data_IF_412117733715
#
_entry.id   IF_412117733715
#
_cell.length_a   1.000
_cell.length_b   1.000
_cell.length_c   1.000
_cell.angle_alpha   90.00
_cell.angle_beta   90.00
_cell.angle_gamma   90.00
#
_symmetry.space_group_name_H-M   'P 1'
#
loop_
_entity.id
_entity.type
_entity.pdbx_description
1 polymer ?
#
# COMPACT_ATOMS: atom_id res chain seq x y z
N UNK A 1 1.91 -4.06 -8.57
CA UNK A 1 0.78 -4.85 -9.40
C UNK A 1 0.55 -6.34 -10.15
N UNK A 2 0.86 -7.32 -10.15
CA UNK A 2 0.77 -8.50 -10.78
C UNK A 2 -1.00 -9.13 -10.70
N UNK A 3 -1.17 -9.43 -11.71
CA UNK A 3 -2.42 -10.24 -12.33
C UNK A 3 -3.36 -9.38 -11.18
N UNK A 4 -3.62 -8.15 -10.97
CA UNK A 4 -4.47 -7.37 -10.64
C UNK A 4 -4.45 -7.16 -8.77
N UNK A 5 -3.43 -8.05 -8.52
CA UNK A 5 -2.83 -7.48 -6.76
C UNK A 5 -1.76 -8.07 -6.65
N UNK A 6 -1.48 -7.77 -4.97
CA UNK A 6 -0.08 -7.90 -4.38
C UNK A 6 0.07 -9.02 -4.85
N UNK A 7 1.28 -9.06 -4.74
CA UNK A 7 2.09 -10.57 -4.85
C UNK A 7 2.04 -11.80 -3.72
N UNK A 8 1.88 -12.83 -4.28
CA UNK A 8 1.78 -14.05 -3.36
C UNK A 8 2.82 -13.78 -2.06
N UNK A 9 4.29 -13.54 -2.39
CA UNK A 9 5.51 -13.26 -1.21
C UNK A 9 4.90 -12.06 -0.45
N UNK A 10 4.25 -10.61 -0.87
CA UNK A 10 3.81 -9.93 -0.18
C UNK A 10 2.67 -9.92 0.93
N UNK A 11 1.81 -11.11 0.32
CA UNK A 11 0.26 -11.52 1.39
C UNK A 11 0.76 -12.76 2.15
N UNK A 12 1.89 -13.55 1.80
CA UNK A 12 2.59 -14.38 3.06
C UNK A 12 3.42 -13.90 3.90
N UNK A 13 4.14 -12.91 4.05
CA UNK A 13 4.69 -11.61 4.96
C UNK A 13 3.11 -11.08 5.81
N UNK A 14 2.65 -11.04 5.04
CA UNK A 14 1.09 -9.67 5.63
C UNK A 14 0.83 -11.17 6.51
N UNK A 15 0.68 -12.11 6.20
CA UNK A 15 0.02 -13.58 7.27
C UNK A 15 0.69 -14.03 8.71
N UNK A 16 2.05 -13.63 7.94
CA UNK A 16 2.50 -13.67 9.04
C UNK A 16 3.16 -12.74 10.54
N UNK A 17 2.34 -11.49 10.23
CA UNK A 17 2.61 -10.14 10.91
C UNK A 17 1.48 -9.96 11.29
N UNK A 18 -0.06 -10.58 10.56
CA UNK A 18 -1.37 -10.02 10.90
C UNK A 18 -1.59 -11.51 12.39
N UNK A 19 -1.64 -11.34 13.36
CA UNK A 19 -1.61 -12.54 14.73
C UNK A 19 -1.93 -11.32 15.84
N UNK A 20 -2.97 -12.31 16.10
CA UNK A 20 -4.07 -12.06 17.29
C UNK A 20 -3.49 -12.03 18.41
N UNK A 21 -3.46 -11.01 19.46
CA UNK A 21 -2.84 -10.80 20.42
C UNK A 21 -1.52 -10.30 20.50
N UNK A 22 -1.15 -9.73 19.15
CA UNK A 22 0.60 -9.10 18.75
C UNK A 22 0.34 -8.30 18.11
N UNK A 23 -0.86 -8.26 16.67
CA UNK A 23 -0.92 -6.76 15.66
C UNK A 23 -2.56 -6.30 15.71
N UNK A 24 -3.25 -7.35 16.50
CA UNK A 24 -4.83 -6.94 16.61
C UNK A 24 -5.11 -8.27 17.96
N UNK A 25 -6.09 -7.73 18.30
CA UNK A 25 -7.10 -8.54 19.30
C UNK A 25 -8.72 -8.23 19.53
N UNK A 26 -9.71 -9.20 19.80
CA UNK A 26 -10.65 -9.32 19.77
C UNK A 26 -11.30 -8.46 20.76
N UNK A 27 -12.17 -7.91 20.68
CA UNK A 27 -13.30 -7.20 21.62
C UNK A 27 -14.76 -7.70 22.10
N UNK A 28 -15.45 -7.23 22.52
CA UNK A 28 -16.93 -7.73 22.63
C UNK A 28 -17.70 -6.65 21.42
N UNK A 29 -16.74 -5.58 20.76
CA UNK A 29 -17.17 -5.40 19.80
C UNK A 29 -16.26 -5.06 18.56
N UNK A 30 -15.69 -6.51 19.11
CA UNK A 30 -15.01 -7.02 17.48
C UNK A 30 -13.77 -6.54 17.41
N UNK A 31 -13.19 -7.09 16.50
CA UNK A 31 -11.52 -7.25 16.24
C UNK A 31 -10.97 -5.51 16.49
N UNK A 32 -9.68 -5.41 16.51
CA UNK A 32 -8.90 -3.80 17.54
C UNK A 32 -7.69 -4.17 17.01
N UNK A 33 -6.88 -3.29 16.02
CA UNK A 33 -5.88 -3.22 15.82
C UNK A 33 -4.39 -2.64 17.04
N UNK A 34 -3.49 -3.11 17.17
CA UNK A 34 -2.16 -2.87 18.30
C UNK A 34 -1.29 -2.51 17.26
N UNK A 35 -1.26 -2.28 16.17
CA UNK A 35 0.21 -2.04 15.30
C UNK A 35 -0.11 -0.29 15.36
N UNK A 36 -0.47 0.71 15.94
CA UNK A 36 -0.74 2.02 15.94
C UNK A 36 0.33 2.96 16.16
N UNK A 37 0.44 4.14 15.94
CA UNK A 37 1.55 5.56 16.02
C UNK A 37 2.66 4.44 15.06
N UNK A 38 2.46 3.78 14.16
CA UNK A 38 3.42 3.92 13.09
C UNK A 38 2.91 4.69 11.99
N UNK A 39 4.17 5.51 10.57
CA UNK A 39 3.49 5.88 9.25
C UNK A 39 4.53 4.80 8.13
N UNK A 40 3.03 4.34 7.68
CA UNK A 40 3.58 3.38 6.69
C UNK A 40 3.86 4.24 5.22
N UNK A 41 4.46 3.70 4.29
CA UNK A 41 4.61 4.92 3.45
C UNK A 41 4.94 2.90 2.28
N UNK A 42 4.03 2.61 1.43
CA UNK A 42 3.59 2.02 0.49
C UNK A 42 4.08 2.64 -0.88
N UNK A 43 5.28 2.20 -1.56
CA UNK A 43 5.56 1.98 -3.07
C UNK A 43 4.89 1.08 -3.76
N UNK A 44 3.49 1.68 -4.69
CA UNK A 44 2.38 1.22 -5.49
C UNK A 44 3.18 1.67 -7.03
N UNK A 45 3.57 0.38 -7.66
CA UNK A 45 3.57 0.26 -9.13
C UNK A 45 2.94 -0.57 -10.16
N UNK A 46 2.64 -0.22 -11.02
CA UNK A 46 1.68 -1.08 -12.11
C UNK A 46 1.67 -0.68 -13.48
N UNK A 47 1.33 -1.42 -14.26
CA UNK A 47 1.60 -1.37 -15.70
C UNK A 47 0.92 -0.65 -16.53
N UNK A 48 -0.58 -0.53 -16.29
CA UNK A 48 -1.50 0.16 -16.31
C UNK A 48 -2.28 0.87 -14.98
N UNK A 49 -3.16 1.65 -15.02
CA UNK A 49 -3.95 2.50 -14.42
C UNK A 49 -4.87 2.21 -13.61
N UNK A 50 -4.90 1.93 -12.20
CA UNK A 50 -6.06 1.47 -11.87
C UNK A 50 -6.25 1.77 -10.35
N UNK A 51 -5.46 3.09 -9.50
CA UNK A 51 -5.74 3.37 -8.52
C UNK A 51 -7.47 3.96 -8.79
N UNK A 52 -8.40 3.85 -7.43
CA UNK A 52 -9.24 4.39 -7.35
C UNK A 52 -10.34 3.39 -8.36
N UNK A 53 -9.87 2.36 -8.96
CA UNK A 53 -11.45 1.92 -10.32
C UNK A 53 -10.92 0.22 -9.47
N UNK A 54 -12.23 -0.34 -10.03
CA UNK A 54 -12.65 -1.69 -9.54
C UNK A 54 -11.55 -2.83 -9.83
N UNK A 55 -10.60 -2.48 -10.77
CA UNK A 55 -9.25 -3.30 -11.25
C UNK A 55 -8.11 -2.77 -10.51
N UNK A 56 -8.71 -2.02 -9.18
CA UNK A 56 -7.03 -1.63 -7.99
C UNK A 56 -7.96 -2.38 -6.52
N UNK A 57 -8.79 -3.29 -6.66
CA UNK A 57 -9.11 -3.38 -5.21
C UNK A 57 -8.52 -4.30 -4.85
N UNK A 58 -7.61 -5.29 -5.14
CA UNK A 58 -6.84 -6.61 -4.73
C UNK A 58 -5.40 -5.67 -4.64
N UNK A 59 -4.83 -4.49 -5.00
CA UNK A 59 -3.83 -3.65 -5.32
C UNK A 59 -3.65 -3.09 -3.58
N UNK A 60 -3.60 -1.73 -4.07
CA UNK A 60 -3.90 -0.72 -3.12
C UNK A 60 -4.55 -0.87 -1.94
N UNK A 61 -5.95 -0.88 -2.18
CA UNK A 61 -7.44 -0.80 -1.20
C UNK A 61 -7.19 -2.24 -0.22
N UNK A 62 -6.44 -3.34 -0.30
CA UNK A 62 -6.38 -4.35 0.45
C UNK A 62 -5.16 -3.84 1.18
N UNK A 63 -4.11 -3.52 0.99
CA UNK A 63 -2.73 -2.93 1.51
C UNK A 63 -3.26 -2.53 2.73
N UNK A 64 -4.22 -0.95 2.03
CA UNK A 64 -4.59 -0.23 2.88
C UNK A 64 -5.21 -0.67 3.68
N UNK A 65 -6.52 -1.38 3.30
CA UNK A 65 -7.35 -2.06 4.35
C UNK A 65 -6.73 -2.77 5.59
N UNK A 66 -5.87 -3.97 5.18
CA UNK A 66 -5.06 -5.08 5.67
C UNK A 66 -3.80 -3.91 7.18
N UNK A 67 -3.65 -3.15 6.77
CA UNK A 67 -2.81 -1.65 7.54
C UNK A 67 -3.56 -1.40 8.63
N UNK A 68 -5.16 -0.41 8.18
CA UNK A 68 -6.08 -0.46 8.98
C UNK A 68 -6.28 -1.26 9.96
N UNK A 69 -7.09 -2.29 9.51
CA UNK A 69 -7.07 -3.58 10.24
C UNK A 69 -5.88 -3.84 11.56
N UNK A 70 -5.04 -3.63 11.31
CA UNK A 70 -3.81 -3.80 12.24
C UNK A 70 -3.22 -2.25 13.07
N UNK A 71 -4.34 -1.77 12.70
CA UNK A 71 -4.25 -0.28 13.42
C UNK A 71 -3.85 1.02 12.99
N UNK A 72 -2.62 0.64 12.01
CA UNK A 72 -2.04 1.63 10.98
C UNK A 72 -3.13 2.27 9.80
N UNK A 73 -2.93 3.33 10.33
CA UNK A 73 -4.38 4.26 9.28
C UNK A 73 -3.39 5.57 9.71
N UNK A 74 -1.94 6.16 9.32
CA UNK A 74 -1.04 7.04 8.81
C UNK A 74 -0.38 5.97 8.00
N UNK A 75 -0.78 6.35 6.52
CA UNK A 75 -0.27 5.62 4.94
C UNK A 75 -0.41 6.30 4.05
N UNK A 76 1.07 6.26 3.65
CA UNK A 76 1.62 7.28 2.61
C UNK A 76 1.38 6.44 0.92
N UNK A 77 1.14 6.63 -0.08
CA UNK A 77 1.30 6.25 -1.17
C UNK A 77 2.03 6.76 -1.79
N UNK A 78 3.16 6.38 -2.56
CA UNK A 78 4.55 6.47 -3.79
C UNK A 78 3.65 5.94 -4.50
N UNK A 79 3.21 6.69 -5.68
CA UNK A 79 2.30 5.71 -6.32
C UNK A 79 3.30 6.06 -8.25
N UNK A 80 3.66 5.09 -9.12
CA UNK A 80 4.38 5.09 -10.32
C UNK A 80 3.15 4.07 -11.12
N UNK A 81 1.96 4.63 -11.91
CA UNK A 81 1.15 3.74 -12.95
C UNK A 81 1.53 4.09 -14.15
N UNK A 82 1.12 3.26 -14.89
CA UNK A 82 1.13 3.42 -16.82
C UNK A 82 2.48 3.00 -17.22
N UNK A 83 3.40 2.07 -16.30
CA UNK A 83 4.76 1.79 -16.43
C UNK A 83 5.39 1.25 -17.77
N UNK A 84 3.92 0.23 -18.17
CA UNK A 84 3.62 -0.37 -19.14
C UNK A 84 3.46 0.47 -20.40
N UNK A 85 2.96 1.45 -20.97
CA UNK A 85 2.66 2.17 -21.61
C UNK A 85 3.39 2.94 -22.53
N UNK A 86 4.99 2.99 -22.35
CA UNK A 86 6.05 3.46 -23.25
C UNK A 86 7.27 4.18 -22.72
N UNK A 87 8.16 4.73 -22.81
CA UNK A 87 8.99 5.04 -22.17
C UNK A 87 9.11 6.72 -21.58
N UNK A 88 8.22 7.45 -22.48
CA UNK A 88 7.77 8.42 -22.11
C UNK A 88 6.57 8.50 -20.80
N UNK A 89 5.22 7.84 -20.76
CA UNK A 89 4.51 7.92 -19.70
C UNK A 89 5.42 7.33 -18.69
N UNK A 90 6.45 5.95 -18.59
CA UNK A 90 7.05 5.34 -17.77
C UNK A 90 8.26 6.67 -17.29
N UNK A 91 8.88 7.75 -17.80
CA UNK A 91 9.42 8.65 -17.22
C UNK A 91 8.52 9.20 -16.38
N UNK A 92 7.51 10.02 -17.10
CA UNK A 92 7.10 10.75 -16.22
C UNK A 92 6.27 9.97 -14.90
N UNK A 93 6.10 8.79 -14.95
CA UNK A 93 5.49 7.97 -13.67
C UNK A 93 6.43 7.84 -12.68
N UNK A 94 8.12 7.82 -12.75
CA UNK A 94 8.81 7.91 -12.12
C UNK A 94 9.26 8.83 -11.38
N UNK A 95 9.54 9.96 -12.47
CA UNK A 95 9.52 11.29 -11.91
C UNK A 95 8.31 11.95 -10.92
N UNK A 96 6.86 11.65 -11.24
CA UNK A 96 6.61 11.69 -10.57
C UNK A 96 6.52 11.32 -9.09
N UNK A 97 6.70 10.11 -9.09
CA UNK A 97 7.36 9.35 -7.80
C UNK A 97 8.12 9.68 -7.01
N UNK A 98 9.27 10.05 -7.48
CA UNK A 98 10.79 10.83 -7.22
C UNK A 98 9.76 12.29 -6.34
N UNK A 99 9.32 12.77 -7.33
CA UNK A 99 9.02 14.34 -6.20
C UNK A 99 8.38 14.05 -5.64
N UNK A 100 7.24 12.53 -5.13
CA UNK A 100 6.62 12.49 -3.89
C UNK A 100 7.51 12.25 -2.74
N UNK A 101 8.31 11.17 -3.36
CA UNK A 101 9.15 10.99 -2.26
C UNK A 101 9.97 12.11 -1.76
N UNK A 102 10.32 13.39 -2.43
CA UNK A 102 10.96 14.56 -1.68
C UNK A 102 9.92 14.85 -0.55
N UNK A 103 9.25 14.95 -1.24
CA UNK A 103 7.95 15.91 -0.59
C UNK A 103 7.56 15.42 0.61
N UNK A 104 7.57 13.77 0.53
CA UNK A 104 7.60 12.92 2.00
C UNK A 104 8.75 13.22 2.77
N UNK A 105 9.90 12.97 2.53
CA UNK A 105 11.08 13.20 3.21
C UNK A 105 12.02 14.77 2.99
N UNK A 106 11.22 15.20 2.72
CA UNK A 106 11.88 16.67 3.17
C UNK A 106 12.12 17.00 4.05
N UNK A 107 13.79 17.09 4.53
CA UNK A 107 13.95 17.63 6.14
C UNK A 107 13.64 19.01 6.70
N UNK A 108 13.12 18.96 7.32
CA UNK A 108 12.62 20.41 7.92
C UNK A 108 14.05 21.42 8.66
#
# INVERSE_FOLDING_TARGET
MYNFAIPSQLKTWIDRIAVAGKSFKYTESGPVGLAGGKTVVIASSAGGIHAGQPSGQAHEDYLVRMLNFVGIDDIEIVRAESLAYGEEPRGEAMKGAAQRICELFATA
#
